data_IF_682726266660
#
_entry.id   IF_682726266660
#
_cell.length_a   1.000
_cell.length_b   1.000
_cell.length_c   1.000
_cell.angle_alpha   90.00
_cell.angle_beta   90.00
_cell.angle_gamma   90.00
#
_symmetry.space_group_name_H-M   'P 1'
#
loop_
_entity.id
_entity.type
_entity.pdbx_description
1 polymer ?
#
# COMPACT_ATOMS: atom_id res chain seq x y z
N UNK A 1 -4.50 -16.07 -20.25
CA UNK A 1 -3.33 -16.86 -19.10
C UNK A 1 -4.26 -17.07 -18.04
N UNK A 2 -3.34 -18.06 -17.18
CA UNK A 2 -3.99 -18.64 -15.28
C UNK A 2 -3.14 -17.58 -14.69
N UNK A 3 -3.57 -16.90 -13.79
CA UNK A 3 -3.19 -16.04 -13.12
C UNK A 3 -2.55 -16.61 -11.91
N UNK A 4 -1.62 -17.32 -10.67
CA UNK A 4 -1.39 -17.82 -9.81
C UNK A 4 -1.46 -16.24 -8.47
N UNK A 5 -2.38 -16.36 -7.68
CA UNK A 5 -2.03 -15.45 -6.64
C UNK A 5 -1.93 -16.21 -5.04
N UNK A 6 -0.92 -15.41 -4.50
CA UNK A 6 -0.93 -15.70 -3.13
C UNK A 6 -1.56 -15.22 -2.01
N UNK A 7 -2.18 -15.68 -1.36
CA UNK A 7 -3.23 -15.07 -0.12
C UNK A 7 -2.88 -15.25 1.12
N UNK A 8 -2.02 -14.03 1.70
CA UNK A 8 -1.98 -14.30 3.24
C UNK A 8 -3.25 -13.69 4.07
N UNK A 9 -4.44 -14.29 4.84
CA UNK A 9 -4.90 -13.53 5.60
C UNK A 9 -4.97 -12.90 6.78
N UNK A 10 -3.24 -13.30 7.12
CA UNK A 10 -2.97 -12.52 8.40
C UNK A 10 -3.07 -12.85 9.65
N UNK A 11 -3.63 -12.03 10.72
CA UNK A 11 -4.25 -11.96 11.84
C UNK A 11 -5.42 -10.98 12.50
N UNK A 12 -5.89 -10.92 13.39
CA UNK A 12 -7.05 -10.08 13.69
C UNK A 12 -8.43 -10.03 12.57
N UNK A 13 -8.83 -8.88 12.30
CA UNK A 13 -9.67 -8.77 10.78
C UNK A 13 -9.31 -8.82 9.87
N UNK A 14 -7.62 -9.75 9.61
CA UNK A 14 -7.24 -9.89 8.55
C UNK A 14 -8.12 -11.33 8.01
N UNK A 15 -8.31 -12.12 8.08
CA UNK A 15 -9.28 -13.03 8.09
C UNK A 15 -10.75 -12.92 7.28
N UNK A 16 -11.55 -12.02 8.36
CA UNK A 16 -12.72 -11.01 7.85
C UNK A 16 -12.40 -10.34 6.46
N UNK A 17 -11.52 -9.51 6.19
CA UNK A 17 -11.63 -8.30 5.12
C UNK A 17 -11.28 -9.10 3.77
N UNK A 18 -10.23 -9.89 4.09
CA UNK A 18 -9.66 -10.83 2.86
C UNK A 18 -10.84 -11.64 2.48
N UNK A 19 -11.82 -12.24 3.25
CA UNK A 19 -12.70 -13.08 2.77
C UNK A 19 -13.66 -12.39 1.74
N UNK A 20 -14.14 -10.99 2.23
CA UNK A 20 -14.49 -10.00 1.59
C UNK A 20 -13.70 -9.85 -0.12
N UNK A 21 -12.62 -9.79 0.46
CA UNK A 21 -11.57 -9.51 -0.90
C UNK A 21 -11.54 -10.55 -2.20
N UNK A 22 -11.57 -11.95 -1.16
CA UNK A 22 -12.05 -12.98 -1.99
C UNK A 22 -12.98 -13.54 -2.88
N UNK A 23 -14.39 -12.88 -2.12
CA UNK A 23 -15.75 -13.33 -2.88
C UNK A 23 -15.62 -12.16 -3.96
N UNK A 24 -14.68 -10.80 -3.98
CA UNK A 24 -14.97 -9.94 -4.86
C UNK A 24 -13.85 -10.23 -6.17
N UNK A 25 -13.21 -10.77 -5.71
CA UNK A 25 -12.10 -11.52 -6.77
C UNK A 25 -12.94 -12.45 -7.83
N UNK A 26 -13.38 -13.45 -6.83
CA UNK A 26 -14.23 -14.52 -7.80
C UNK A 26 -15.45 -14.11 -8.46
N UNK A 27 -16.11 -12.69 -7.94
CA UNK A 27 -17.35 -12.76 -8.65
C UNK A 27 -17.01 -11.49 -9.93
N UNK A 28 -16.17 -11.09 -9.78
CA UNK A 28 -15.05 -10.09 -10.94
C UNK A 28 -14.30 -10.82 -11.85
N UNK A 29 -13.74 -12.15 -11.53
CA UNK A 29 -13.11 -13.09 -12.62
C UNK A 29 -13.85 -13.91 -12.98
N UNK A 30 -15.52 -14.23 -12.66
CA UNK A 30 -16.90 -14.74 -13.44
C UNK A 30 -16.64 -13.75 -14.54
N UNK A 31 -17.15 -12.75 -14.36
CA UNK A 31 -17.94 -11.48 -15.00
C UNK A 31 -16.65 -11.21 -16.25
N UNK A 32 -15.42 -11.27 -15.96
CA UNK A 32 -14.33 -10.84 -17.48
C UNK A 32 -13.65 -11.81 -17.55
N UNK A 33 -14.36 -13.12 -17.22
CA UNK A 33 -13.49 -14.58 -17.96
C UNK A 33 -11.90 -14.38 -17.21
N UNK A 34 -11.85 -13.77 -16.09
CA UNK A 34 -10.66 -13.93 -15.58
C UNK A 34 -9.87 -15.33 -14.94
N UNK A 35 -8.71 -16.03 -15.55
CA UNK A 35 -8.71 -17.78 -14.99
C UNK A 35 -7.15 -17.28 -13.65
N UNK A 36 -8.32 -17.51 -12.59
CA UNK A 36 -7.43 -17.01 -11.24
C UNK A 36 -7.39 -18.40 -10.50
N UNK A 37 -5.98 -18.82 -9.99
CA UNK A 37 -5.77 -19.91 -9.01
C UNK A 37 -4.93 -19.05 -7.73
N UNK A 38 -6.23 -19.34 -6.52
CA UNK A 38 -5.92 -18.62 -5.33
C UNK A 38 -5.50 -19.51 -4.44
N UNK A 39 -4.22 -19.54 -3.92
CA UNK A 39 -3.31 -20.14 -3.25
C UNK A 39 -3.40 -19.32 -1.56
N UNK A 40 -4.21 -20.11 -0.98
CA UNK A 40 -3.77 -19.31 1.17
C UNK A 40 -2.45 -20.31 1.32
N UNK A 41 -2.11 -19.34 1.72
CA UNK A 41 -0.55 -19.54 2.98
C UNK A 41 -0.27 -18.88 4.04
N UNK A 42 0.02 -19.70 4.86
CA UNK A 42 0.24 -19.23 6.07
C UNK A 42 1.22 -18.18 6.23
N UNK A 43 1.07 -17.26 7.17
CA UNK A 43 1.93 -15.90 7.39
C UNK A 43 1.15 -14.94 8.71
N UNK A 44 2.44 -14.40 9.40
CA UNK A 44 1.70 -14.10 10.54
C UNK A 44 1.90 -14.65 12.06
N UNK A 45 1.14 -14.53 13.16
CA UNK A 45 1.39 -14.69 14.58
C UNK A 45 1.15 -16.01 14.63
N UNK A 46 0.07 -16.70 13.83
CA UNK A 46 -0.59 -18.07 14.16
C UNK A 46 0.11 -18.83 13.53
N UNK A 47 1.11 -18.32 12.34
CA UNK A 47 1.91 -18.91 12.05
C UNK A 47 3.11 -19.27 12.26
N UNK A 48 3.61 -17.78 13.46
CA UNK A 48 4.74 -17.80 14.72
C UNK A 48 4.06 -19.07 15.70
N UNK A 49 3.36 -19.52 15.85
CA UNK A 49 2.33 -20.37 17.08
C UNK A 49 2.73 -21.79 16.02
N UNK A 50 2.03 -21.84 15.07
CA UNK A 50 2.01 -23.51 14.29
C UNK A 50 3.50 -24.02 13.90
N UNK A 51 3.96 -23.05 13.44
CA UNK A 51 5.56 -23.15 12.92
C UNK A 51 7.02 -22.98 13.22
N UNK A 52 6.79 -21.85 14.50
CA UNK A 52 8.09 -21.58 15.14
C UNK A 52 8.51 -20.22 13.90
N UNK A 53 7.61 -19.46 13.09
CA UNK A 53 8.38 -18.94 12.11
C UNK A 53 7.01 -18.05 11.52
N UNK A 54 7.42 -16.93 11.10
CA UNK A 54 6.48 -15.96 10.70
C UNK A 54 6.37 -16.39 8.97
N UNK A 55 7.04 -16.58 8.38
CA UNK A 55 6.51 -17.45 7.36
C UNK A 55 7.38 -18.95 6.81
N UNK A 56 6.33 -19.54 7.17
CA UNK A 56 7.20 -20.86 6.57
C UNK A 56 7.58 -21.39 5.53
N UNK A 57 8.56 -22.00 5.18
CA UNK A 57 9.67 -22.32 4.37
C UNK A 57 7.99 -22.58 2.85
N UNK A 58 7.21 -23.39 3.44
CA UNK A 58 6.25 -24.03 2.23
C UNK A 58 5.81 -22.67 1.67
N UNK A 59 5.17 -22.23 2.76
CA UNK A 59 4.41 -20.63 2.28
C UNK A 59 5.18 -19.54 1.80
N UNK A 60 6.32 -19.59 1.45
CA UNK A 60 7.63 -19.00 0.81
C UNK A 60 8.13 -19.14 -0.09
N UNK A 61 7.44 -20.80 -0.50
CA UNK A 61 7.58 -21.26 -2.11
C UNK A 61 6.55 -20.74 -2.73
N UNK A 62 5.45 -20.92 -2.33
CA UNK A 62 4.40 -20.31 -2.92
C UNK A 62 4.13 -19.02 -3.09
N UNK A 63 5.00 -18.43 -2.46
CA UNK A 63 4.62 -16.45 -2.41
C UNK A 63 5.54 -16.45 -3.76
N UNK A 64 7.12 -17.26 -3.59
CA UNK A 64 7.91 -16.61 -4.91
C UNK A 64 7.16 -17.91 -6.14
N UNK A 65 6.07 -18.40 -6.22
CA UNK A 65 6.06 -18.85 -7.80
C UNK A 65 4.66 -17.94 -7.98
N UNK A 66 4.14 -17.41 -7.13
CA UNK A 66 2.74 -16.62 -7.75
C UNK A 66 3.06 -15.08 -8.33
N UNK A 67 2.06 -14.51 -9.18
CA UNK A 67 2.02 -13.73 -9.79
C UNK A 67 2.02 -12.25 -8.93
N UNK A 68 1.13 -12.55 -8.34
CA UNK A 68 0.52 -11.38 -7.10
C UNK A 68 0.65 -11.76 -5.76
N UNK A 69 0.27 -11.13 -4.98
CA UNK A 69 0.31 -11.52 -3.72
C UNK A 69 -0.29 -10.58 -3.16
N UNK A 70 -1.72 -10.84 -2.28
CA UNK A 70 -2.59 -10.43 -1.66
C UNK A 70 -2.66 -11.06 -0.26
N UNK A 71 -2.70 -9.97 0.50
CA UNK A 71 -2.09 -9.72 2.38
C UNK A 71 -2.99 -8.94 3.06
N UNK A 72 -3.57 -9.63 3.86
CA UNK A 72 -4.15 -9.20 4.84
C UNK A 72 -3.50 -8.73 6.10
N UNK A 73 -3.76 -7.79 7.13
CA UNK A 73 -3.26 -7.30 7.80
C UNK A 73 -2.55 -8.54 8.62
N UNK A 74 -1.33 -8.23 9.66
CA UNK A 74 -0.26 -9.02 10.40
C UNK A 74 -0.12 -8.22 11.70
N UNK A 75 -0.28 -9.13 12.96
CA UNK A 75 -0.38 -8.52 13.86
C UNK A 75 1.43 -8.25 14.39
N UNK A 76 2.18 -8.87 15.59
CA UNK A 76 3.51 -8.13 16.42
C UNK A 76 4.53 -8.58 14.93
N UNK A 77 4.11 -9.68 14.55
CA UNK A 77 5.18 -10.28 13.30
C UNK A 77 5.23 -9.53 11.95
N UNK A 78 4.74 -8.92 11.93
CA UNK A 78 4.01 -7.63 10.49
C UNK A 78 5.87 -7.31 10.04
N UNK A 79 6.48 -7.17 11.02
CA UNK A 79 8.10 -6.64 10.59
C UNK A 79 8.87 -7.82 10.20
N UNK A 80 8.78 -8.83 10.65
CA UNK A 80 9.08 -10.61 9.97
C UNK A 80 8.80 -10.42 8.46
N UNK A 81 7.08 -10.67 8.44
CA UNK A 81 7.08 -11.20 7.43
C UNK A 81 7.09 -9.91 6.45
N UNK A 82 6.55 -8.81 6.17
CA UNK A 82 6.53 -7.67 5.48
C UNK A 82 7.91 -7.64 4.72
N UNK A 83 8.84 -7.91 5.47
CA UNK A 83 10.62 -7.16 5.61
C UNK A 83 10.79 -8.36 4.44
N UNK A 84 10.43 -9.63 4.70
CA UNK A 84 11.12 -10.98 4.15
C UNK A 84 10.43 -10.64 2.76
N UNK A 85 9.02 -10.57 2.45
CA UNK A 85 8.40 -10.38 1.43
C UNK A 85 8.82 -9.01 0.49
N UNK A 86 8.79 -8.29 0.94
CA UNK A 86 9.36 -6.46 0.33
C UNK A 86 11.36 -6.87 -0.02
N UNK A 87 11.88 -7.43 0.61
CA UNK A 87 13.26 -7.34 0.02
C UNK A 87 13.77 -8.62 -0.64
N UNK A 88 13.00 -9.99 -0.01
CA UNK A 88 13.28 -10.95 -1.05
C UNK A 88 12.75 -11.40 -2.43
N UNK A 89 11.86 -10.37 -2.58
CA UNK A 89 11.56 -10.29 -3.92
C UNK A 89 11.55 -8.61 -4.53
N UNK A 90 12.16 -7.86 -3.98
CA UNK A 90 12.98 -6.76 -4.22
C UNK A 90 11.57 -5.83 -4.76
N UNK A 91 10.54 -5.63 -3.59
CA UNK A 91 9.35 -4.89 -4.11
C UNK A 91 9.44 -3.43 -3.23
N UNK A 92 9.83 -2.82 -3.98
CA UNK A 92 11.07 -1.58 -3.91
C UNK A 92 10.11 0.00 -4.14
N UNK A 93 8.96 -0.11 -4.48
CA UNK A 93 8.26 1.09 -4.67
C UNK A 93 6.83 0.61 -3.99
N UNK A 94 6.91 1.28 -3.04
CA UNK A 94 5.48 1.41 -1.96
C UNK A 94 4.71 2.55 -2.41
N UNK A 95 3.86 2.09 -2.82
CA UNK A 95 2.61 3.29 -3.78
C UNK A 95 1.47 3.28 -2.55
N UNK A 96 1.04 4.09 -1.83
CA UNK A 96 0.13 4.82 -0.95
C UNK A 96 -1.02 5.81 -1.30
N UNK A 97 -1.79 5.75 -1.80
CA UNK A 97 -3.01 6.88 -2.32
C UNK A 97 -3.22 7.73 -1.04
N UNK A 98 -3.67 9.00 -0.77
CA UNK A 98 -4.44 9.42 0.24
C UNK A 98 -5.64 10.09 -0.77
N UNK A 99 -7.05 10.23 -0.62
CA UNK A 99 -7.53 10.90 -1.16
C UNK A 99 -9.03 10.46 -0.55
N UNK A 100 -9.79 11.52 -1.28
CA UNK A 100 -11.23 11.78 0.06
C UNK A 100 -12.13 10.67 -0.93
N UNK A 101 -12.94 10.24 -0.60
CA UNK A 101 -14.04 9.09 -0.85
C UNK A 101 -15.45 9.48 -0.35
N UNK A 102 -16.33 9.36 -1.37
CA UNK A 102 -17.82 10.16 -1.41
C UNK A 102 -18.61 9.68 0.09
N UNK A 103 -19.46 10.51 0.58
CA UNK A 103 -19.86 10.36 1.96
C UNK A 103 -19.30 10.17 3.11
N UNK A 104 -17.41 9.58 2.86
CA UNK A 104 -16.70 9.91 3.69
C UNK A 104 -16.27 11.22 4.72
N UNK A 105 -16.84 11.43 6.01
CA UNK A 105 -16.16 12.37 7.08
C UNK A 105 -14.37 12.95 6.93
N UNK A 106 -13.72 13.71 6.47
CA UNK A 106 -12.43 14.22 6.38
C UNK A 106 -11.85 15.47 7.10
N UNK A 107 -11.07 15.36 7.70
CA UNK A 107 -10.39 16.11 8.37
C UNK A 107 -10.14 17.89 7.43
N UNK A 108 -9.93 17.16 5.60
CA UNK A 108 -9.30 18.28 4.88
C UNK A 108 -10.71 17.24 3.50
N UNK A 109 -10.99 18.50 2.79
CA UNK A 109 -11.76 18.18 1.61
C UNK A 109 -10.63 18.64 0.50
N UNK A 110 -10.80 17.64 -0.97
CA UNK A 110 -10.59 18.15 -2.20
C UNK A 110 -9.08 17.58 -2.04
N UNK A 111 -8.76 16.86 -1.27
CA UNK A 111 -7.44 15.90 -1.15
C UNK A 111 -7.27 14.68 -2.34
N UNK A 112 -6.19 14.74 -3.15
CA UNK A 112 -5.72 13.57 -3.46
C UNK A 112 -4.39 13.56 -4.13
N UNK A 113 -3.82 12.55 -3.42
CA UNK A 113 -2.42 12.58 -3.26
C UNK A 113 -1.80 11.06 -3.36
N UNK A 114 -0.67 11.07 -3.96
CA UNK A 114 -0.31 9.57 -3.81
C UNK A 114 1.45 9.73 -3.41
N UNK A 115 1.48 8.67 -2.09
CA UNK A 115 2.73 8.92 -1.48
C UNK A 115 3.67 7.52 -2.09
N UNK A 116 4.74 7.91 -2.71
CA UNK A 116 5.63 6.62 -3.51
C UNK A 116 6.93 6.65 -2.45
N UNK A 117 6.72 5.69 -1.24
CA UNK A 117 7.54 5.57 -0.67
C UNK A 117 8.81 4.68 -1.42
N UNK A 118 10.28 4.54 -1.27
CA UNK A 118 11.15 3.67 -0.51
C UNK A 118 11.04 2.64 -0.06
N UNK A 119 11.27 1.08 -0.37
CA UNK A 119 10.66 0.22 0.32
C UNK A 119 11.51 -0.93 0.50
N UNK A 120 13.19 -0.59 0.27
CA UNK A 120 14.35 -1.82 0.04
C UNK A 120 15.30 -1.28 1.42
N UNK A 121 15.57 0.06 1.17
CA UNK A 121 16.66 0.38 2.48
C UNK A 121 16.42 1.67 3.37
N UNK A 122 16.92 2.30 3.35
CA UNK A 122 16.93 3.86 5.06
C UNK A 122 17.11 2.28 6.05
N UNK A 123 16.70 2.69 7.22
CA UNK A 123 16.50 2.20 8.59
C UNK A 123 16.11 1.13 9.07
N UNK A 124 14.96 0.73 7.71
CA UNK A 124 14.16 -0.27 7.71
C UNK A 124 15.11 -1.56 7.11
N UNK A 125 16.35 -1.43 6.79
CA UNK A 125 17.46 -2.76 6.77
C UNK A 125 17.79 -3.24 8.53
N UNK A 126 17.31 -2.44 9.38
CA UNK A 126 17.62 -2.81 10.57
C UNK A 126 19.07 -3.16 11.13
N UNK A 127 20.16 -2.46 10.81
CA UNK A 127 21.37 -2.71 11.03
C UNK A 127 21.32 -2.19 12.29
N UNK A 128 21.62 -2.54 13.36
CA UNK A 128 21.48 -1.82 14.72
C UNK A 128 22.63 -2.48 15.32
N UNK A 129 23.14 -1.99 16.39
CA UNK A 129 23.99 -2.43 17.13
C UNK A 129 24.50 -1.82 18.29
N UNK A 130 24.41 -2.45 19.87
CA UNK A 130 24.59 -2.28 21.05
C UNK A 130 26.54 -1.79 21.48
N UNK A 131 26.98 -0.25 21.19
CA UNK A 131 28.17 -0.52 21.50
C UNK A 131 28.93 -0.81 22.32
N UNK A 132 28.28 0.11 23.83
CA UNK A 132 28.44 -0.32 24.96
C UNK A 132 27.21 0.34 25.46
N UNK A 133 27.35 -0.44 27.11
CA UNK A 133 26.05 0.15 28.06
C UNK A 133 25.69 1.32 27.89
N UNK A 134 24.02 1.49 27.24
CA UNK A 134 23.63 2.58 27.18
C UNK A 134 23.38 3.10 25.60
N UNK A 135 24.55 2.84 25.16
CA UNK A 135 24.98 3.54 23.50
C UNK A 135 24.30 2.38 22.78
N UNK A 136 23.62 2.56 21.63
CA UNK A 136 23.31 2.03 20.17
C UNK A 136 23.46 2.83 19.08
N UNK A 137 23.44 2.42 18.38
CA UNK A 137 23.80 2.63 17.12
C UNK A 137 22.96 2.26 16.30
N UNK A 138 22.34 2.84 15.02
CA UNK A 138 21.78 2.38 13.69
C UNK A 138 22.27 2.96 12.43
N UNK A 139 22.47 1.97 11.38
CA UNK A 139 22.89 2.98 10.41
C UNK A 139 21.66 2.65 9.41
N UNK A 140 21.97 4.28 8.60
CA UNK A 140 20.91 4.49 7.50
C UNK A 140 22.02 3.76 5.81
N UNK A 141 21.09 3.61 5.38
CA UNK A 141 21.48 3.33 3.86
C UNK A 141 20.51 3.47 3.18
N UNK A 142 21.85 4.64 2.23
CA UNK A 142 20.44 5.12 1.06
C UNK A 142 21.60 5.14 -0.15
N UNK A 143 21.07 4.44 -1.19
CA UNK A 143 21.33 4.22 -2.49
C UNK A 143 20.98 4.97 -3.71
N UNK A 144 22.10 5.23 -4.66
CA UNK A 144 21.85 5.94 -5.72
C UNK A 144 20.90 5.44 -6.66
N UNK A 145 21.14 3.25 -6.52
CA UNK A 145 20.22 2.87 -7.02
C UNK A 145 18.90 3.22 -6.86
N UNK A 146 18.63 2.83 -5.61
CA UNK A 146 17.30 2.55 -5.29
C UNK A 146 16.48 4.45 -5.18
N UNK A 147 16.99 4.99 -5.13
CA UNK A 147 16.90 6.27 -4.81
C UNK A 147 16.41 6.72 -6.76
N UNK A 148 17.17 6.47 -7.84
CA UNK A 148 17.13 6.69 -8.99
C UNK A 148 15.77 5.47 -10.04
N UNK A 149 15.33 4.56 -8.85
CA UNK A 149 13.60 3.64 -9.39
C UNK A 149 12.87 4.29 -8.91
N UNK A 150 13.25 4.63 -7.42
CA UNK A 150 11.62 5.35 -6.90
C UNK A 150 11.38 6.52 -7.23
N UNK A 151 12.35 7.46 -7.47
CA UNK A 151 12.12 8.68 -8.42
C UNK A 151 11.37 8.18 -9.57
N UNK A 152 12.04 7.09 -10.68
CA UNK A 152 10.76 7.06 -11.69
C UNK A 152 10.08 6.57 -11.74
N UNK A 153 9.33 5.99 -10.69
CA UNK A 153 7.99 5.16 -10.80
C UNK A 153 7.32 6.70 -10.11
N UNK A 154 7.72 7.56 -9.14
CA UNK A 154 7.20 8.72 -8.99
C UNK A 154 6.64 9.85 -10.19
N UNK A 155 7.77 9.67 -11.03
CA UNK A 155 7.66 10.57 -12.54
C UNK A 155 6.94 9.79 -13.45
N UNK A 156 6.47 8.37 -13.39
CA UNK A 156 5.84 7.95 -14.66
C UNK A 156 4.67 8.41 -14.06
N UNK A 157 4.28 7.74 -12.46
CA UNK A 157 2.93 7.81 -12.04
C UNK A 157 1.84 9.38 -12.53
N UNK A 158 3.19 10.71 -11.75
CA UNK A 158 2.67 11.60 -11.97
C UNK A 158 2.33 12.29 -13.50
N UNK A 159 3.12 11.60 -14.75
CA UNK A 159 2.47 11.53 -16.19
C UNK A 159 0.74 11.92 -16.47
N UNK A 160 0.16 10.73 -15.49
CA UNK A 160 -0.98 10.25 -15.34
C UNK A 160 -2.09 11.28 -14.56
N UNK A 161 -1.19 12.50 -13.97
CA UNK A 161 -2.38 13.03 -12.82
C UNK A 161 -1.96 14.51 -13.10
N UNK A 162 -1.76 15.31 -12.20
CA UNK A 162 -1.37 17.18 -12.26
C UNK A 162 0.03 17.38 -12.10
N UNK A 163 0.54 16.31 -12.54
CA UNK A 163 2.13 16.08 -13.39
C UNK A 163 3.26 16.67 -12.35
N UNK A 164 3.18 16.55 -11.18
CA UNK A 164 3.83 17.17 -10.15
C UNK A 164 4.39 16.45 -8.95
N UNK A 165 5.85 16.28 -8.65
CA UNK A 165 6.83 15.37 -7.76
C UNK A 165 7.05 15.97 -6.86
N UNK A 166 6.64 15.87 -5.45
CA UNK A 166 7.28 16.51 -4.43
C UNK A 166 8.17 15.63 -3.34
N UNK A 167 9.61 15.98 -3.66
CA UNK A 167 11.01 15.34 -3.31
C UNK A 167 10.51 15.74 -1.73
N UNK A 168 10.43 14.78 -1.05
CA UNK A 168 10.66 15.56 0.21
C UNK A 168 11.26 14.54 1.33
N UNK A 169 12.78 15.15 2.86
CA UNK A 169 13.68 14.57 2.46
C UNK A 169 14.05 15.61 3.88
N UNK A 170 15.55 15.56 3.82
CA UNK A 170 15.83 16.57 5.22
C UNK A 170 17.32 16.54 5.58
N UNK A 171 17.95 17.24 3.70
CA UNK A 171 19.14 17.31 3.50
C UNK A 171 19.77 18.41 4.01
N UNK A 172 19.36 18.96 5.13
CA UNK A 172 20.15 20.09 5.80
C UNK A 172 20.48 19.96 6.79
N UNK A 173 19.89 18.45 7.67
CA UNK A 173 20.90 17.40 8.60
C UNK A 173 21.69 16.50 8.23
N UNK A 174 20.46 15.49 7.43
CA UNK A 174 21.15 14.26 6.81
C UNK A 174 22.21 14.85 5.16
N UNK A 175 23.25 15.48 5.56
CA UNK A 175 24.16 16.17 4.16
C UNK A 175 23.96 15.26 3.26
N UNK A 176 24.54 13.62 3.33
CA UNK A 176 24.99 12.41 2.56
C UNK A 176 23.63 11.53 2.44
N UNK A 177 23.23 11.44 3.16
CA UNK A 177 22.13 9.81 2.64
C UNK A 177 20.59 11.16 2.14
N UNK A 178 20.28 11.66 2.71
CA UNK A 178 19.40 12.73 2.10
C UNK A 178 19.57 13.66 0.86
N UNK A 179 20.70 14.04 1.42
CA UNK A 179 21.50 14.68 -0.13
C UNK A 179 21.75 13.69 -0.98
N UNK A 180 22.18 12.03 -1.38
CA UNK A 180 22.15 12.32 -2.55
C UNK A 180 20.45 11.13 -2.95
N UNK A 181 19.98 11.25 -1.82
CA UNK A 181 18.60 10.73 -2.07
C UNK A 181 18.00 12.16 -2.99
N UNK A 182 18.04 13.13 -2.33
CA UNK A 182 17.31 14.20 -3.28
C UNK A 182 18.05 14.61 -4.72
N UNK A 183 19.31 14.58 -5.13
CA UNK A 183 20.13 15.14 -5.69
C UNK A 183 19.92 13.75 -6.97
N UNK A 184 19.65 12.54 -6.47
CA UNK A 184 19.33 11.53 -7.60
C UNK A 184 17.84 11.55 -8.79
N UNK A 185 17.20 12.12 -7.03
CA UNK A 185 15.77 12.16 -8.01
C UNK A 185 15.77 13.25 -8.72
N UNK A 186 16.20 14.88 -8.62
CA UNK A 186 16.02 15.59 -8.78
C UNK A 186 16.28 15.90 -10.27
N UNK A 187 18.03 14.66 -10.82
CA UNK A 187 18.21 14.26 -11.33
C UNK A 187 17.60 13.76 -13.15
N UNK A 188 16.71 13.24 -12.52
CA UNK A 188 15.77 12.62 -13.44
C UNK A 188 14.97 13.33 -14.64
N UNK A 189 15.02 14.97 -13.63
CA UNK A 189 14.12 15.82 -14.23
C UNK A 189 14.28 15.91 -15.52
N UNK A 190 15.63 15.85 -16.31
CA UNK A 190 15.83 15.97 -17.84
C UNK A 190 15.26 14.80 -18.57
N UNK A 191 14.67 13.61 -17.61
CA UNK A 191 13.91 12.93 -18.70
C UNK A 191 12.16 12.98 -18.82
N UNK A 192 12.18 13.91 -18.08
CA UNK A 192 10.65 13.87 -17.30
C UNK A 192 10.65 16.18 -17.51
N UNK A 193 10.34 16.39 -18.77
CA UNK A 193 10.36 18.13 -18.75
C UNK A 193 9.20 18.27 -18.46
N UNK A 194 8.11 17.68 -18.57
CA UNK A 194 7.09 18.10 -18.48
C UNK A 194 6.20 17.69 -16.47
N UNK A 195 6.98 17.29 -15.84
CA UNK A 195 6.63 16.94 -14.44
C UNK A 195 7.09 17.89 -13.73
N UNK A 196 6.67 19.08 -13.19
CA UNK A 196 7.01 20.23 -12.00
C UNK A 196 7.70 19.41 -10.89
N UNK A 197 8.56 19.79 -10.42
CA UNK A 197 9.25 19.29 -9.28
C UNK A 197 9.66 20.52 -8.29
N UNK A 198 9.04 19.70 -6.85
CA UNK A 198 9.43 21.01 -5.97
C UNK A 198 10.19 19.99 -4.61
N UNK A 199 10.70 20.41 -3.65
CA UNK A 199 11.40 19.68 -2.14
C UNK A 199 11.22 20.59 -1.18
N UNK A 200 10.31 19.36 0.11
CA UNK A 200 10.23 20.22 1.65
C UNK A 200 11.19 19.19 2.37
N UNK A 201 11.50 20.01 3.10
CA UNK A 201 11.90 18.98 4.82
C UNK A 201 10.85 18.21 5.37
N UNK A 202 10.91 17.31 5.86
CA UNK A 202 10.46 16.16 6.05
C UNK A 202 9.15 17.05 7.33
N UNK A 203 9.76 17.61 8.38
CA UNK A 203 9.42 19.02 9.57
C UNK A 203 7.67 19.66 8.55
N UNK A 204 8.28 20.04 7.24
CA UNK A 204 7.55 21.34 6.74
C UNK A 204 6.40 20.45 6.07
N UNK A 205 6.83 19.40 5.49
CA UNK A 205 6.05 18.63 4.73
C UNK A 205 4.73 18.05 5.72
N UNK A 206 5.38 17.57 6.66
CA UNK A 206 3.96 17.30 7.52
C UNK A 206 3.02 18.43 7.95
N UNK A 207 3.71 19.27 8.21
CA UNK A 207 2.44 20.68 8.81
C UNK A 207 2.05 21.11 7.32
N UNK A 208 2.57 20.89 5.78
CA UNK A 208 1.87 21.49 4.69
C UNK A 208 1.08 20.30 4.60
N UNK A 209 0.71 19.29 4.89
CA UNK A 209 0.24 18.03 4.76
C UNK A 209 -1.31 18.37 5.62
N UNK A 210 -1.34 18.54 6.74
CA UNK A 210 -2.04 18.90 7.42
C UNK A 210 -2.84 20.50 6.89
N UNK A 211 -2.02 21.26 6.99
CA UNK A 211 -2.31 22.16 6.47
C UNK A 211 -3.11 22.98 5.43
N UNK A 212 -2.53 21.84 4.20
CA UNK A 212 -2.80 22.68 2.76
C UNK A 212 -2.57 21.05 1.77
N UNK A 213 -3.09 20.08 2.12
CA UNK A 213 -2.89 18.60 1.32
C UNK A 213 -3.05 19.21 -0.12
N UNK A 214 -3.99 19.42 -0.38
CA UNK A 214 -4.71 20.10 -2.33
C UNK A 214 -3.11 20.52 -2.58
N UNK A 215 -2.40 20.77 -2.04
CA UNK A 215 -1.17 20.90 -3.31
C UNK A 215 -0.12 19.96 -3.42
N UNK A 216 -0.05 19.20 -3.25
CA UNK A 216 0.78 17.58 -3.06
C UNK A 216 -0.36 17.06 -4.08
N UNK A 217 0.17 16.98 -5.29
CA UNK A 217 0.30 15.94 -6.06
C UNK A 217 0.66 14.08 -6.36
N UNK A 218 2.25 14.57 -6.59
CA UNK A 218 2.84 12.60 -5.81
C UNK A 218 4.19 13.53 -4.69
N UNK A 219 4.00 12.40 -3.98
CA UNK A 219 4.93 12.88 -2.54
C UNK A 219 6.08 11.71 -3.14
N UNK A 220 7.31 11.93 -3.49
CA UNK A 220 8.14 10.79 -3.37
C UNK A 220 9.32 10.77 -2.26
N UNK A 221 9.58 9.89 -1.31
CA UNK A 221 10.79 9.68 -0.35
C UNK A 221 11.15 8.70 0.10
N UNK A 222 11.86 8.90 1.55
CA UNK A 222 12.79 7.43 1.68
C UNK A 222 11.52 6.49 2.63
N UNK A 223 12.38 5.99 3.45
CA UNK A 223 10.97 4.91 3.25
C UNK A 223 10.20 5.28 5.04
N UNK A 224 11.80 5.22 6.07
CA UNK A 224 11.31 6.13 7.07
C UNK A 224 10.13 7.41 6.98
N UNK A 225 10.19 8.24 6.21
CA UNK A 225 9.75 9.22 5.93
C UNK A 225 8.29 9.01 5.25
N UNK A 226 8.18 8.27 4.26
CA UNK A 226 7.03 7.85 3.82
C UNK A 226 5.99 6.68 4.61
N UNK A 227 6.66 6.19 5.66
CA UNK A 227 5.87 5.39 6.33
C UNK A 227 4.87 6.49 7.62
N UNK A 228 5.44 7.87 8.06
CA UNK A 228 4.80 8.23 8.35
C UNK A 228 3.76 9.65 7.86
N UNK A 229 4.11 9.86 6.65
CA UNK A 229 3.49 10.60 5.60
C UNK A 229 2.56 9.74 5.21
N UNK A 230 2.64 8.50 5.15
CA UNK A 230 1.72 7.95 4.39
C UNK A 230 0.02 7.36 5.81
N UNK A 231 0.80 7.34 7.09
CA UNK A 231 0.10 7.15 7.93
C UNK A 231 -1.03 8.49 8.48
N UNK A 232 -0.14 9.57 8.00
CA UNK A 232 -0.40 11.08 8.32
C UNK A 232 -1.55 11.07 6.99
N UNK A 233 -1.78 11.13 5.84
CA UNK A 233 -2.21 11.36 4.82
C UNK A 233 -3.63 10.26 4.76
N UNK A 234 -3.88 9.06 5.11
CA UNK A 234 -4.61 8.40 5.02
C UNK A 234 -5.76 8.85 6.13
N UNK A 235 -5.34 9.11 7.32
CA UNK A 235 -6.10 9.97 8.70
C UNK A 235 -6.62 11.84 8.09
N UNK A 236 -6.20 11.88 7.20
CA UNK A 236 -6.68 13.63 6.86
C UNK A 236 -7.54 13.38 5.93
N UNK A 237 -8.03 11.81 4.79
CA UNK A 237 -8.53 11.83 4.17
C UNK A 237 -9.73 11.31 4.86
N UNK A 238 -9.62 10.91 6.31
CA UNK A 238 -10.66 9.95 6.52
C UNK A 238 -10.33 9.01 7.34
N UNK A 239 -10.43 7.98 6.94
CA UNK A 239 -10.26 6.29 7.59
C UNK A 239 -8.98 5.65 7.20
N UNK A 240 -8.20 5.27 7.98
CA UNK A 240 -6.94 4.38 7.31
C UNK A 240 -8.03 2.99 7.03
N UNK A 241 -8.90 2.59 7.50
CA UNK A 241 -9.46 1.42 6.76
C UNK A 241 -9.71 1.44 5.49
N UNK A 242 -9.60 2.94 4.57
CA UNK A 242 -9.79 2.92 3.49
C UNK A 242 -8.59 3.04 2.33
N UNK A 243 -7.81 2.96 2.98
CA UNK A 243 -6.70 3.10 2.37
C UNK A 243 -5.77 1.84 1.87
N UNK A 244 -5.79 1.81 0.96
CA UNK A 244 -5.07 0.52 -0.23
C UNK A 244 -3.51 0.36 -0.09
N UNK A 245 -2.77 -0.15 0.12
CA UNK A 245 -1.46 0.17 -0.82
C UNK A 245 -0.63 -0.98 -1.93
N UNK A 246 0.30 -0.71 -2.62
CA UNK A 246 0.80 -1.66 -3.38
C UNK A 246 2.59 -1.69 -3.04
N UNK A 247 2.82 -2.83 -3.25
CA UNK A 247 4.41 -2.59 -3.20
C UNK A 247 4.62 -3.40 -4.12
N UNK A 248 5.38 -2.51 -4.98
CA UNK A 248 5.94 -3.28 -6.71
C UNK A 248 7.37 -3.32 -6.80
N UNK A 249 7.58 -4.49 -7.55
CA UNK A 249 9.10 -4.21 -8.22
C UNK A 249 8.75 -4.81 -9.46
N UNK A 250 9.91 -5.10 -10.07
CA UNK A 250 10.00 -5.10 -11.97
C UNK A 250 9.43 -6.61 -11.61
N UNK A 251 9.38 -7.06 -11.05
CA UNK A 251 8.46 -9.21 -11.48
C UNK A 251 7.78 -9.47 -10.38
N UNK A 252 7.39 -8.67 -9.66
CA UNK A 252 6.14 -9.23 -9.18
C UNK A 252 5.62 -8.07 -7.67
N UNK A 253 4.42 -7.82 -7.84
CA UNK A 253 4.16 -7.07 -6.39
C UNK A 253 2.71 -7.72 -5.39
N UNK A 254 3.08 -6.91 -4.61
CA UNK A 254 2.25 -7.09 -2.94
C UNK A 254 1.18 -6.26 -2.76
N UNK A 255 -0.04 -6.45 -2.57
CA UNK A 255 -0.96 -5.59 -2.22
C UNK A 255 -1.79 -5.92 -0.78
N UNK A 256 -1.83 -5.31 0.13
CA UNK A 256 -2.13 -5.11 0.98
C UNK A 256 -2.58 -3.13 1.76
N UNK A 257 -3.61 -3.75 2.85
CA UNK A 257 -4.14 -2.74 3.56
C UNK A 257 -3.29 -1.51 4.59
N UNK A 258 -3.66 -0.66 4.36
CA UNK A 258 -2.50 -0.04 5.72
C UNK A 258 -2.51 -0.30 7.33
N UNK A 259 -4.06 -0.31 7.43
CA UNK A 259 -4.25 -0.41 8.58
C UNK A 259 -3.42 -2.06 9.23
N UNK A 260 -3.22 -2.44 10.46
CA UNK A 260 -2.87 -2.82 11.02
C UNK A 260 -4.54 -3.88 11.47
N UNK A 261 -3.56 -5.19 12.40
CA UNK A 261 -4.98 -6.47 12.70
C UNK A 261 -5.75 -5.78 13.47
N UNK A 262 -6.08 -5.03 14.07
CA UNK A 262 -7.08 -3.86 14.81
C UNK A 262 -8.18 -5.69 15.80
N UNK A 263 -7.37 -6.12 16.47
CA UNK A 263 -7.55 -7.25 16.76
C UNK A 263 -8.59 -6.64 18.00
N UNK A 264 -9.14 -5.28 18.72
CA UNK A 264 -9.57 -5.14 19.59
C UNK A 264 -11.26 -5.20 18.70
N UNK A 265 -11.31 -5.29 17.46
CA UNK A 265 -12.45 -5.41 16.40
C UNK A 265 -12.73 -6.92 15.84
N UNK A 266 -11.55 -7.25 15.92
CA UNK A 266 -11.51 -9.00 15.35
C UNK A 266 -13.17 -9.47 16.21
N UNK A 267 -13.71 -10.66 14.90
CA UNK A 267 -14.36 -11.54 14.84
C UNK A 267 -16.34 -10.55 15.30
N UNK A 268 -15.67 -9.40 15.06
CA UNK A 268 -16.97 -8.82 15.42
C UNK A 268 -18.13 -8.23 14.35
N UNK A 269 -17.71 -8.66 12.99
CA UNK A 269 -17.95 -8.31 11.63
C UNK A 269 -18.44 -7.03 11.47
N UNK A 270 -17.34 -5.78 12.15
CA UNK A 270 -17.60 -4.64 11.69
C UNK A 270 -16.33 -3.92 11.00
N UNK A 271 -15.39 -4.78 10.56
CA UNK A 271 -14.04 -4.31 10.34
C UNK A 271 -14.08 -3.91 8.44
N UNK A 272 -13.87 -2.72 8.38
CA UNK A 272 -14.15 -1.99 7.09
C UNK A 272 -13.27 -2.94 5.92
N UNK A 273 -13.95 -3.44 5.51
CA UNK A 273 -13.06 -4.16 4.02
C UNK A 273 -12.96 -3.44 3.35
N UNK A 274 -12.73 -1.92 2.73
CA UNK A 274 -12.65 -1.06 1.22
C UNK A 274 -11.32 -1.64 1.33
N UNK A 275 -10.36 -0.96 1.96
CA UNK A 275 -9.12 -0.91 1.48
C UNK A 275 -8.54 -2.23 1.01
N UNK A 276 -8.91 -3.50 1.84
CA UNK A 276 -8.95 -4.95 1.16
C UNK A 276 -9.73 -5.50 -0.69
N UNK A 277 -10.73 -4.70 -0.43
CA UNK A 277 -11.31 -5.11 -1.39
C UNK A 277 -10.67 -4.11 -3.36
N UNK A 278 -10.37 -2.94 -2.28
CA UNK A 278 -9.59 -1.76 -3.12
C UNK A 278 -8.43 -2.57 -3.47
N UNK A 279 -7.50 -3.34 -2.94
CA UNK A 279 -6.20 -3.92 -2.92
C UNK A 279 -6.61 -5.07 -4.09
N UNK A 280 -7.63 -5.62 -4.18
CA UNK A 280 -7.74 -6.75 -5.50
C UNK A 280 -8.11 -6.24 -6.48
N UNK A 281 -8.89 -4.77 -6.99
CA UNK A 281 -9.04 -3.85 -7.84
C UNK A 281 -7.47 -3.18 -7.90
N UNK A 282 -6.61 -2.80 -7.51
CA UNK A 282 -4.82 -2.87 -8.27
C UNK A 282 -4.74 -4.00 -8.99
N UNK A 283 -4.47 -5.24 -7.93
CA UNK A 283 -3.80 -6.35 -8.37
C UNK A 283 -4.14 -6.34 -9.82
N UNK A 284 -5.49 -6.65 -10.24
CA UNK A 284 -6.27 -6.72 -11.75
C UNK A 284 -5.44 -6.09 -12.26
N UNK A 285 -5.82 -4.63 -12.04
CA UNK A 285 -5.29 -3.78 -13.23
C UNK A 285 -3.67 -3.87 -13.27
N UNK A 286 -2.26 -3.85 -11.98
CA UNK A 286 -1.44 -4.12 -12.35
C UNK A 286 -1.07 -5.49 -13.35
N UNK A 287 -1.83 -6.59 -12.68
CA UNK A 287 -1.73 -7.78 -13.27
C UNK A 287 -1.77 -7.65 -14.93
N UNK A 288 -2.95 -6.91 -15.42
CA UNK A 288 -3.47 -6.65 -16.66
C UNK A 288 -2.71 -5.72 -17.53
N UNK A 289 -2.14 -4.78 -16.37
CA UNK A 289 -1.13 -4.54 -17.24
C UNK A 289 0.11 -4.82 -17.72
N UNK A 290 0.77 -5.33 -16.72
CA UNK A 290 2.16 -6.00 -16.82
C UNK A 290 2.09 -7.49 -17.61
N UNK A 291 0.74 -8.04 -17.72
CA UNK A 291 0.94 -9.23 -18.98
C UNK A 291 -0.01 -8.81 -20.32
N UNK A 292 -0.17 -7.49 -20.19
CA UNK A 292 -1.39 -6.75 -21.37
C UNK A 292 -2.47 -7.74 -21.49
N UNK A 293 -3.35 -7.88 -19.98
CA UNK A 293 -4.62 -8.63 -20.58
C UNK A 293 -5.86 -7.75 -20.23
N UNK A 294 -6.27 -7.29 -21.23
CA UNK A 294 -7.26 -5.80 -21.41
C UNK A 294 -8.42 -6.22 -20.17
N UNK A 295 -9.10 -7.57 -20.25
CA UNK A 295 -10.05 -8.06 -19.62
C UNK A 295 -9.57 -7.93 -18.04
N UNK A 296 -8.61 -8.40 -17.92
CA UNK A 296 -8.12 -8.10 -16.10
C UNK A 296 -7.72 -6.68 -15.56
N UNK A 297 -7.43 -6.42 -16.75
CA UNK A 297 -7.38 -4.69 -15.94
C UNK A 297 -8.63 -3.95 -15.70
N UNK A 298 -10.05 -4.26 -16.95
CA UNK A 298 -11.53 -3.94 -16.91
C UNK A 298 -11.72 -3.99 -15.52
N UNK A 299 -11.11 -5.29 -15.45
CA UNK A 299 -11.89 -5.94 -13.94
C UNK A 299 -11.55 -5.33 -12.95
N UNK A 300 -10.17 -4.96 -12.96
CA UNK A 300 -9.73 -4.63 -11.54
C UNK A 300 -10.11 -2.66 -11.82
N UNK A 301 -10.50 -2.08 -12.55
CA UNK A 301 -11.00 -0.62 -12.47
C UNK A 301 -12.63 -1.05 -12.85
N UNK A 302 -13.22 -2.17 -12.94
CA UNK A 302 -14.52 -2.50 -12.50
C UNK A 302 -15.26 -2.36 -10.60
N UNK A 303 -14.10 -2.98 -9.95
CA UNK A 303 -13.67 -3.76 -8.59
C UNK A 303 -13.69 -1.89 -8.05
N UNK A 304 -13.16 -1.09 -8.25
CA UNK A 304 -12.57 0.23 -8.10
C UNK A 304 -13.79 1.62 -7.80
N UNK A 305 -14.74 1.22 -9.39
CA UNK A 305 -15.70 1.89 -9.29
C UNK A 305 -17.15 1.21 -8.44
N UNK A 306 -17.15 -0.14 -8.30
CA UNK A 306 -17.95 -0.39 -7.24
C UNK A 306 -17.97 -0.17 -6.14
N UNK A 307 -16.57 -0.38 -5.67
CA UNK A 307 -16.16 0.41 -4.07
C UNK A 307 -16.89 1.97 -4.17
N UNK A 308 -16.41 3.13 -5.13
CA UNK A 308 -16.81 4.15 -5.38
C UNK A 308 -18.37 4.77 -5.13
N UNK A 309 -19.02 3.59 -5.79
CA UNK A 309 -20.45 3.05 -5.91
C UNK A 309 -21.37 2.82 -4.51
N UNK A 310 -20.83 2.25 -4.34
CA UNK A 310 -20.95 1.87 -3.14
C UNK A 310 -21.04 2.73 -1.64
N UNK A 311 -19.65 3.25 -1.23
CA UNK A 311 -19.55 4.45 -0.18
C UNK A 311 -20.14 6.01 -0.53
N UNK A 312 -20.66 6.19 -2.00
CA UNK A 312 -21.82 7.08 -2.51
C UNK A 312 -23.21 6.82 -1.39
N UNK A 313 -23.23 5.68 -1.00
CA UNK A 313 -24.30 5.50 -0.22
C UNK A 313 -24.31 5.47 1.12
N UNK A 314 -24.72 6.56 2.25
CA UNK A 314 -24.57 6.76 3.39
C UNK A 314 -24.97 5.70 4.39
N UNK A 315 -26.10 4.21 3.77
CA UNK A 315 -26.85 3.47 4.19
C UNK A 315 -25.38 2.46 4.11
N UNK A 316 -23.99 2.23 3.69
CA UNK A 316 -23.40 1.24 3.67
C UNK A 316 -21.88 1.55 4.28
N UNK A 317 -21.83 3.01 5.31
CA UNK A 317 -20.96 2.65 5.72
C UNK A 317 -21.41 2.20 7.23
N UNK A 318 -19.94 1.62 6.95
CA UNK A 318 -19.13 0.75 8.24
C UNK A 318 -18.64 1.90 9.51
N UNK A 319 -19.12 1.19 10.96
CA UNK A 319 -18.76 1.61 11.93
C UNK A 319 -17.52 2.97 12.10
N UNK A 320 -16.86 2.66 11.38
CA UNK A 320 -15.34 3.67 11.46
C UNK A 320 -15.75 4.79 10.53
N UNK A 321 -16.48 4.57 9.74
CA UNK A 321 -17.33 5.80 8.90
C UNK A 321 -17.81 6.88 9.29
N UNK A 322 -18.81 6.37 10.16
CA UNK A 322 -20.05 6.95 11.31
C UNK A 322 -21.00 6.35 11.05
N UNK A 323 -21.17 5.05 10.16
CA UNK A 323 -22.39 4.47 9.78
C UNK A 323 -22.48 3.09 10.43
N UNK A 324 -23.55 2.39 9.98
CA UNK A 324 -23.80 1.08 11.11
C UNK A 324 -23.83 -0.09 10.49
N UNK A 325 -23.00 -0.22 9.13
CA UNK A 325 -22.88 -1.49 8.08
C UNK A 325 -21.83 -2.38 8.95
N UNK A 326 -22.37 -3.72 8.69
CA UNK A 326 -21.59 -4.62 9.26
C UNK A 326 -20.42 -5.18 7.61
N UNK A 327 -19.34 -5.78 8.07
CA UNK A 327 -18.19 -5.91 7.01
C UNK A 327 -18.90 -6.65 5.62
N UNK A 328 -20.04 -7.85 6.08
CA UNK A 328 -20.74 -8.48 5.12
C UNK A 328 -21.19 -7.70 4.41
N UNK A 329 -22.54 -6.75 4.93
CA UNK A 329 -23.31 -5.88 4.20
C UNK A 329 -22.56 -4.94 3.35
N UNK A 330 -21.76 -4.38 3.16
CA UNK A 330 -20.96 -3.66 3.00
C UNK A 330 -19.94 -4.72 1.51
N UNK A 331 -20.05 -5.49 1.56
CA UNK A 331 -19.43 -6.52 0.83
C UNK A 331 -20.33 -7.03 -0.26
N UNK A 332 -21.82 -7.12 0.04
CA UNK A 332 -22.80 -7.28 -0.73
C UNK A 332 -23.29 -6.34 -1.87
N UNK A 333 -22.78 -4.99 -1.11
CA UNK A 333 -23.29 -3.73 -1.61
C UNK A 333 -21.99 -3.65 -2.72
N UNK A 334 -21.09 -4.00 -2.77
CA UNK A 334 -19.78 -4.25 -3.65
C UNK A 334 -20.36 -5.24 -4.31
N UNK A 335 -20.33 -6.74 -4.31
CA UNK A 335 -21.05 -6.82 -5.22
C UNK A 335 -21.87 -7.34 -5.65
N UNK A 336 -23.05 -6.56 -5.48
CA UNK A 336 -24.46 -6.16 -6.31
C UNK A 336 -24.11 -4.88 -7.48
N UNK A 337 -22.84 -4.36 -7.59
CA UNK A 337 -22.48 -3.71 -8.49
C UNK A 337 -21.64 -3.92 -9.18
N UNK A 338 -21.03 -5.42 -9.05
CA UNK A 338 -20.07 -5.78 -10.22
C UNK A 338 -21.10 -6.80 -11.16
#
# INVERSE_FOLDING_TARGET
MRFRISVIEGDGIGPEVTSSALKVLEKVSLKYGIDIEVKKVDAGDEAVKKYGTAIPESSWKEIINSHAILKGPVGESAGEVVVKIRRGLDLYANIRPARNYPNVDSLKKDVDLIIVRENTEDVYIRAENVISEGVTIALRLITKKASERIGRTAFELAKSRRRKVTIVHKANVLTLTDGLFKTTIKDLKKYYPEVEIDEEYIDSAVMDLVRRPEKFDIIVTTNLYGDILSDLAAYITGSIGLAPSANIGDEKAMFEPVHGAAFDIAGKGIANPTAMILCTGWMLKWLGEKYKEENVRMGGISVENAVLSALSKKDNLTPDLGGSTTTERFTDAVLSLL
#
